data_IF_040773013934
#
_entry.id   IF_040773013934
#
_cell.length_a   1.000
_cell.length_b   1.000
_cell.length_c   1.000
_cell.angle_alpha   90.00
_cell.angle_beta   90.00
_cell.angle_gamma   90.00
#
_symmetry.space_group_name_H-M   'P 1'
#
loop_
_entity.id
_entity.type
_entity.pdbx_description
1 polymer ?
#
# COMPACT_ATOMS: atom_id res chain seq x y z
N UNK A 1 -7.42 0.56 -27.26
CA UNK A 1 -7.74 -0.38 -26.08
C UNK A 1 -8.19 0.15 -24.83
N UNK A 2 -9.90 0.39 -24.66
CA UNK A 2 -10.35 1.05 -23.36
C UNK A 2 -9.91 -0.06 -22.09
N UNK A 3 -9.17 0.90 -21.11
CA UNK A 3 -8.90 -0.15 -19.88
C UNK A 3 -10.40 -0.77 -19.19
N UNK A 4 -10.50 -1.50 -19.28
CA UNK A 4 -11.44 -2.14 -17.94
C UNK A 4 -11.99 -1.40 -17.17
N UNK A 5 -13.10 -0.91 -16.67
CA UNK A 5 -14.03 -0.11 -15.94
C UNK A 5 -12.55 -0.60 -14.94
N UNK A 6 -12.34 -0.05 -14.20
CA UNK A 6 -11.98 -0.33 -12.47
C UNK A 6 -12.49 -0.65 -11.76
N UNK A 7 -12.65 -2.13 -11.12
CA UNK A 7 -13.71 -2.71 -9.84
C UNK A 7 -12.93 -2.25 -8.61
N UNK A 8 -13.73 -0.89 -7.92
CA UNK A 8 -12.68 -0.41 -7.00
C UNK A 8 -13.09 -1.36 -5.99
N UNK A 9 -13.89 -2.46 -5.74
CA UNK A 9 -13.99 -3.56 -4.86
C UNK A 9 -13.25 -4.66 -5.62
N UNK A 10 -12.62 -5.25 -6.44
CA UNK A 10 -11.68 -6.38 -6.70
C UNK A 10 -10.35 -6.24 -6.07
N UNK A 11 -10.38 -6.77 -5.21
CA UNK A 11 -9.09 -7.29 -5.03
C UNK A 11 -8.16 -8.12 -5.80
N UNK A 12 -9.01 -8.72 -6.76
CA UNK A 12 -8.53 -9.27 -7.84
C UNK A 12 -6.55 -10.13 -7.90
N UNK A 13 -6.12 -9.66 -8.73
CA UNK A 13 -4.40 -9.54 -8.66
C UNK A 13 -3.67 -8.77 -7.46
N UNK A 14 -4.47 -7.96 -7.26
CA UNK A 14 -3.70 -7.12 -5.92
C UNK A 14 -3.20 -7.49 -4.45
N UNK A 15 -3.93 -8.55 -4.61
CA UNK A 15 -3.60 -9.85 -3.48
C UNK A 15 -2.52 -10.18 -3.68
N UNK A 16 -1.75 -9.96 -5.14
CA UNK A 16 -0.82 -11.20 -4.81
C UNK A 16 0.32 -10.56 -4.59
N UNK A 17 0.11 -9.38 -4.70
CA UNK A 17 1.40 -8.11 -4.12
C UNK A 17 2.13 -8.86 -2.66
N UNK A 18 1.00 -9.11 -2.02
CA UNK A 18 1.06 -9.60 -0.66
C UNK A 18 1.73 -11.05 -0.34
N UNK A 19 1.70 -12.07 -1.57
CA UNK A 19 1.68 -13.22 -1.49
C UNK A 19 3.29 -13.68 -2.38
N UNK A 20 3.53 -12.66 -3.22
CA UNK A 20 5.02 -12.79 -3.86
C UNK A 20 6.13 -12.88 -3.29
N UNK A 21 7.15 -13.45 -3.50
CA UNK A 21 8.32 -13.12 -3.09
C UNK A 21 9.01 -12.05 -2.84
N UNK A 22 9.65 -11.97 -1.50
CA UNK A 22 10.30 -10.80 -1.09
C UNK A 22 11.55 -11.06 -1.33
N UNK A 23 11.80 -11.73 -2.04
CA UNK A 23 13.31 -12.31 -2.31
C UNK A 23 14.54 -11.46 -3.33
N UNK A 24 13.51 -10.64 -4.24
CA UNK A 24 14.29 -9.71 -4.88
C UNK A 24 13.16 -8.83 -5.74
N UNK A 25 14.52 -7.52 -5.56
CA UNK A 25 13.23 -6.78 -6.64
C UNK A 25 13.42 -6.57 -7.99
N UNK A 26 12.46 -6.34 -8.67
CA UNK A 26 12.35 -6.05 -10.15
C UNK A 26 13.43 -5.45 -10.35
N UNK A 27 13.97 -5.41 -11.48
CA UNK A 27 15.01 -4.82 -12.03
C UNK A 27 14.57 -3.65 -12.98
N UNK A 28 15.42 -2.30 -12.81
CA UNK A 28 14.76 -1.15 -13.38
C UNK A 28 14.03 -1.72 -14.96
N UNK A 29 14.41 -2.35 -15.89
CA UNK A 29 14.43 -2.34 -17.28
C UNK A 29 13.27 -3.03 -17.39
N UNK A 30 12.79 -4.02 -16.38
CA UNK A 30 11.82 -4.67 -16.65
C UNK A 30 10.54 -3.95 -16.03
N UNK A 31 10.72 -2.79 -15.27
CA UNK A 31 9.81 -2.25 -14.61
C UNK A 31 9.32 -0.82 -15.93
N UNK A 32 10.22 -0.90 -16.50
CA UNK A 32 10.03 0.01 -18.53
C UNK A 32 8.69 -0.26 -19.08
N UNK A 33 8.78 -1.81 -19.29
CA UNK A 33 8.31 -2.32 -20.18
C UNK A 33 7.06 -2.46 -19.73
N UNK A 34 6.87 -2.35 -18.40
CA UNK A 34 5.19 -2.41 -17.97
C UNK A 34 4.61 -0.98 -18.08
N UNK A 35 4.08 -0.84 -19.05
CA UNK A 35 3.31 0.94 -19.40
C UNK A 35 2.33 0.72 -18.60
N UNK A 36 1.70 -0.44 -17.83
CA UNK A 36 0.14 -0.56 -17.58
C UNK A 36 -0.02 0.64 -16.27
N UNK A 37 -1.05 1.25 -16.00
CA UNK A 37 -1.27 1.48 -14.73
C UNK A 37 -1.62 0.51 -13.64
N UNK A 38 -0.05 1.33 -12.98
CA UNK A 38 0.11 0.31 -11.74
C UNK A 38 -0.43 0.82 -10.48
N UNK A 39 -1.28 0.11 -10.00
CA UNK A 39 -1.97 0.42 -8.51
C UNK A 39 -0.96 0.85 -7.73
N UNK A 40 -1.08 2.02 -6.62
CA UNK A 40 0.06 2.82 -5.43
C UNK A 40 0.82 1.47 -5.02
N UNK A 41 0.26 0.32 -4.49
CA UNK A 41 1.08 -0.69 -3.89
C UNK A 41 2.37 -1.24 -4.62
N UNK A 42 1.90 -0.87 -6.11
CA UNK A 42 3.15 -1.66 -6.65
C UNK A 42 4.56 -0.83 -7.06
N UNK A 43 4.47 0.52 -7.06
CA UNK A 43 5.55 1.44 -7.18
C UNK A 43 6.60 1.39 -5.75
N UNK A 44 5.29 1.26 -4.82
CA UNK A 44 5.56 1.55 -3.45
C UNK A 44 6.52 -0.05 -2.87
N UNK A 45 6.35 -1.27 -2.96
CA UNK A 45 6.41 -2.16 -3.10
C UNK A 45 8.02 -2.60 -3.79
N UNK A 46 7.77 -2.46 -5.17
CA UNK A 46 9.20 -2.20 -5.90
C UNK A 46 10.29 -1.47 -4.88
N UNK A 47 10.03 -0.07 -4.92
CA UNK A 47 11.11 0.50 -4.20
C UNK A 47 11.61 0.03 -3.13
N UNK A 48 10.57 -0.10 -2.11
CA UNK A 48 10.65 -0.74 -0.59
C UNK A 48 11.30 -2.35 -0.55
N UNK A 49 11.06 -3.04 -1.60
CA UNK A 49 12.42 -4.42 -1.93
C UNK A 49 13.47 -4.04 -2.28
N UNK A 50 13.54 -2.82 -3.03
CA UNK A 50 14.83 -2.29 -3.58
C UNK A 50 16.19 -2.19 -2.24
N UNK A 51 14.91 -1.16 -1.84
CA UNK A 51 15.97 -0.20 -0.12
C UNK A 51 16.13 -1.16 0.85
N UNK A 52 15.04 -2.55 1.01
CA UNK A 52 15.30 -3.84 1.69
C UNK A 52 16.66 -4.52 1.69
N UNK A 53 16.66 -4.29 0.03
CA UNK A 53 17.53 -5.52 -0.34
C UNK A 53 19.08 -5.03 -0.43
N UNK A 54 19.14 -3.72 -0.95
CA UNK A 54 20.42 -3.06 -0.73
C UNK A 54 20.83 -2.58 1.08
N UNK A 55 20.00 -2.18 1.59
CA UNK A 55 20.31 -1.85 3.22
C UNK A 55 20.87 -3.08 3.92
N UNK A 56 20.13 -4.38 3.69
CA UNK A 56 20.40 -5.75 3.75
C UNK A 56 21.62 -6.25 4.18
N UNK A 57 22.64 -5.88 2.75
CA UNK A 57 23.65 -6.14 2.07
C UNK A 57 24.68 -5.39 2.78
N UNK A 58 24.55 -4.01 2.77
CA UNK A 58 25.12 -2.87 3.32
C UNK A 58 25.40 -2.75 5.35
N UNK A 59 24.60 -3.21 5.74
CA UNK A 59 24.42 -3.27 7.25
C UNK A 59 25.34 -4.74 7.09
N UNK A 60 25.00 -5.74 6.26
CA UNK A 60 26.13 -7.09 6.51
C UNK A 60 26.98 -6.28 6.74
N UNK A 61 27.90 -5.84 5.34
CA UNK A 61 28.94 -5.14 5.24
C UNK A 61 29.88 -4.83 6.04
N UNK A 62 28.71 -3.80 6.58
CA UNK A 62 29.36 -2.59 7.83
C UNK A 62 29.44 -3.55 9.03
N UNK A 63 28.45 -4.40 9.32
CA UNK A 63 28.94 -5.27 10.57
C UNK A 63 30.09 -6.08 10.77
N UNK A 64 30.40 -6.81 9.50
CA UNK A 64 31.64 -7.40 9.04
C UNK A 64 33.14 -6.50 9.37
N UNK A 65 33.14 -5.53 8.26
CA UNK A 65 33.77 -4.56 8.01
C UNK A 65 34.15 -3.84 10.09
N UNK A 66 33.12 -3.51 10.51
CA UNK A 66 33.74 -2.80 11.91
C UNK A 66 32.87 -3.81 13.08
N UNK A 67 33.68 -4.97 12.77
CA UNK A 67 33.57 -6.07 13.61
C UNK A 67 33.67 -6.03 14.81
N UNK A 68 35.17 -4.90 15.57
CA UNK A 68 35.40 -4.16 16.61
C UNK A 68 34.79 -2.95 16.86
N UNK A 69 33.48 -2.48 16.44
CA UNK A 69 33.06 -1.72 16.90
C UNK A 69 31.66 -2.28 17.72
N UNK A 70 31.23 -1.07 18.46
CA UNK A 70 29.90 -1.86 19.01
C UNK A 70 28.55 -1.86 18.16
N UNK A 71 27.81 -2.39 18.09
CA UNK A 71 26.48 -1.85 17.31
C UNK A 71 25.80 -0.89 17.19
N UNK A 72 25.87 -0.32 17.96
CA UNK A 72 25.46 1.19 18.58
C UNK A 72 26.28 1.83 17.13
N UNK A 73 27.52 2.00 17.48
CA UNK A 73 28.56 2.49 15.88
C UNK A 73 27.65 2.04 14.93
N UNK A 74 27.74 1.25 14.81
CA UNK A 74 27.37 0.24 13.53
C UNK A 74 25.82 0.78 13.06
N UNK A 75 25.31 0.63 13.65
CA UNK A 75 23.84 1.74 13.44
C UNK A 75 23.72 3.10 13.18
N UNK A 76 24.77 3.70 13.66
CA UNK A 76 24.26 4.77 13.25
C UNK A 76 25.55 5.27 12.19
N UNK A 77 26.92 4.56 11.62
CA UNK A 77 27.28 4.52 10.72
C UNK A 77 26.25 4.46 9.20
N UNK A 78 25.37 3.33 9.45
CA UNK A 78 24.48 2.97 8.41
C UNK A 78 23.66 4.21 8.31
N UNK A 79 22.63 4.35 9.74
CA UNK A 79 21.53 5.43 9.49
C UNK A 79 22.33 6.83 8.40
N UNK A 80 23.59 7.34 9.38
CA UNK A 80 24.03 8.36 8.34
C UNK A 80 24.65 8.25 6.90
N UNK A 81 24.42 6.78 6.36
CA UNK A 81 24.51 6.36 4.62
C UNK A 81 23.36 6.47 4.18
N UNK A 82 22.07 6.02 5.07
CA UNK A 82 21.09 5.65 4.37
C UNK A 82 19.51 6.71 4.69
N UNK A 83 20.42 8.05 5.28
CA UNK A 83 19.32 8.75 5.24
C UNK A 83 18.78 9.50 4.48
N UNK A 84 19.69 9.75 3.25
CA UNK A 84 18.88 11.04 2.08
C UNK A 84 18.50 9.79 1.60
N UNK A 85 18.16 7.96 1.27
CA UNK A 85 17.73 6.93 0.84
C UNK A 85 16.02 7.08 1.78
N UNK A 86 16.49 7.36 2.82
CA UNK A 86 15.09 6.83 3.77
C UNK A 86 14.20 8.11 3.23
N UNK A 87 14.85 9.17 3.85
CA UNK A 87 14.03 10.78 3.15
C UNK A 87 13.21 10.74 1.91
N UNK A 88 13.95 10.17 0.97
CA UNK A 88 13.42 9.80 -0.77
C UNK A 88 12.47 8.89 -0.72
N UNK A 89 12.36 7.43 0.39
CA UNK A 89 11.24 6.75 0.37
C UNK A 89 10.06 7.11 1.47
N UNK A 90 10.15 8.05 2.23
CA UNK A 90 9.45 8.62 2.82
C UNK A 90 8.59 9.49 2.12
N UNK A 91 9.01 10.14 1.10
CA UNK A 91 8.93 10.99 0.01
C UNK A 91 7.84 10.53 -0.85
N UNK A 92 8.66 9.49 -1.04
CA UNK A 92 7.49 9.05 -2.91
C UNK A 92 6.45 8.35 -1.95
N UNK A 93 6.97 7.65 -1.08
CA UNK A 93 5.70 7.09 -0.18
C UNK A 93 4.61 8.08 0.02
N UNK A 94 4.72 9.50 0.60
CA UNK A 94 3.92 10.50 0.60
C UNK A 94 3.02 11.05 -0.81
N UNK A 95 4.31 11.09 -1.58
CA UNK A 95 3.26 11.32 -3.44
C UNK A 95 2.67 10.01 -3.91
N UNK A 96 3.05 9.21 -3.47
CA UNK A 96 1.82 8.00 -4.17
C UNK A 96 0.25 8.30 -3.19
N UNK A 97 0.20 8.43 -1.77
CA UNK A 97 -0.97 8.37 -0.48
C UNK A 97 -1.38 9.29 -1.11
N UNK A 98 -1.12 10.96 -0.74
CA UNK A 98 -1.46 12.00 -0.64
C UNK A 98 -2.89 11.89 -1.49
N UNK A 99 -2.93 12.07 -2.84
CA UNK A 99 -3.38 11.69 -4.14
C UNK A 99 -4.97 10.65 -3.78
N UNK A 100 -4.36 9.85 -3.28
CA UNK A 100 -5.45 8.59 -3.42
C UNK A 100 -6.55 8.63 -2.47
N UNK A 101 -7.88 8.28 -2.91
CA UNK A 101 -8.98 8.01 -2.10
C UNK A 101 -9.11 6.18 -1.81
N UNK A 102 -8.38 5.59 -2.44
CA UNK A 102 -8.41 3.71 -2.54
C UNK A 102 -7.87 3.20 -1.34
N UNK A 103 -8.95 3.40 -0.37
CA UNK A 103 -9.21 2.70 0.79
C UNK A 103 -8.29 0.93 0.63
N UNK A 104 -8.45 0.24 -0.05
CA UNK A 104 -7.91 -1.01 -0.40
C UNK A 104 -6.25 -0.71 -0.60
N UNK A 105 -5.91 0.12 -1.67
CA UNK A 105 -4.71 0.60 -1.70
C UNK A 105 -3.77 0.45 -0.76
N UNK A 106 -4.13 1.24 -0.07
CA UNK A 106 -4.10 2.11 1.44
C UNK A 106 -3.42 0.83 2.19
N UNK A 107 -4.21 0.20 2.22
CA UNK A 107 -4.51 -1.26 3.05
C UNK A 107 -3.68 -2.23 2.80
N UNK A 108 -3.76 -2.10 1.54
CA UNK A 108 -2.61 -3.39 1.23
C UNK A 108 -1.17 -2.76 1.59
N UNK A 109 -0.81 -1.52 1.01
CA UNK A 109 0.04 -0.73 1.31
C UNK A 109 1.07 -1.21 3.08
N UNK A 110 -0.09 -0.76 3.63
CA UNK A 110 0.34 -0.90 5.38
C UNK A 110 0.48 -2.28 5.20
N UNK A 111 -0.39 -3.51 5.02
CA UNK A 111 0.20 -4.66 5.29
C UNK A 111 1.41 -4.96 4.73
N UNK A 112 1.90 -4.22 3.21
CA UNK A 112 3.24 -4.56 2.94
C UNK A 112 4.46 -4.39 3.63
N UNK A 113 3.93 -2.90 4.23
CA UNK A 113 5.11 -2.23 4.90
C UNK A 113 4.91 -3.00 6.13
N UNK A 114 4.05 -3.76 7.04
CA UNK A 114 4.27 -4.65 8.07
C UNK A 114 5.35 -5.95 7.31
N UNK A 115 5.02 -6.65 6.23
CA UNK A 115 5.54 -7.33 5.94
C UNK A 115 6.84 -7.08 5.83
N UNK A 116 7.51 -5.91 5.28
CA UNK A 116 8.79 -5.11 5.14
C UNK A 116 9.69 -5.48 6.85
N UNK A 117 8.79 -4.84 7.41
CA UNK A 117 9.57 -4.93 9.27
C UNK A 117 9.74 -6.24 9.63
N UNK A 118 8.53 -7.27 9.29
CA UNK A 118 8.65 -8.65 9.70
C UNK A 118 10.33 -9.62 8.60
N UNK A 119 10.26 -9.34 7.85
CA UNK A 119 11.65 -9.55 6.84
C UNK A 119 13.04 -8.65 7.04
N UNK A 120 12.27 -7.79 8.02
CA UNK A 120 13.75 -7.00 8.19
C UNK A 120 14.41 -7.36 9.40
N UNK A 121 13.58 -8.07 10.46
CA UNK A 121 13.77 -8.53 11.71
C UNK A 121 14.63 -10.11 11.44
N UNK A 122 13.89 -10.79 10.84
CA UNK A 122 14.24 -11.81 10.19
C UNK A 122 15.49 -11.75 9.02
N UNK A 123 16.25 -10.62 8.68
CA UNK A 123 17.23 -10.51 8.32
C UNK A 123 18.31 -9.94 9.34
N UNK A 124 17.82 -9.61 10.04
CA UNK A 124 18.77 -8.62 11.58
C UNK A 124 19.41 -7.77 10.71
N UNK A 125 18.20 -7.06 10.29
CA UNK A 125 18.74 -5.44 10.01
C UNK A 125 18.00 -4.09 10.88
N UNK A 126 18.12 -4.50 12.62
CA UNK A 126 17.33 -3.40 13.39
C UNK A 126 17.73 -1.81 12.84
N UNK A 127 18.96 -1.36 12.06
CA UNK A 127 18.92 -0.29 12.17
C UNK A 127 17.87 0.57 11.05
N UNK A 128 17.13 -0.48 10.43
CA UNK A 128 16.00 -0.16 9.64
C UNK A 128 14.46 0.12 10.08
N UNK A 129 14.34 -0.30 11.79
CA UNK A 129 12.99 -0.12 11.84
C UNK A 129 12.81 1.33 12.16
N UNK A 130 13.39 2.26 12.14
CA UNK A 130 13.40 3.92 12.50
C UNK A 130 12.66 4.27 10.80
N UNK A 131 12.73 3.48 9.73
CA UNK A 131 12.38 3.97 8.25
C UNK A 131 10.72 3.34 8.22
N UNK A 132 10.57 2.22 8.90
CA UNK A 132 9.66 1.36 8.80
C UNK A 132 8.17 1.99 9.43
N UNK A 133 8.95 2.84 10.40
CA UNK A 133 8.27 2.83 11.55
C UNK A 133 7.70 4.26 11.49
N UNK A 134 8.31 5.17 10.60
CA UNK A 134 8.34 6.60 10.04
C UNK A 134 7.33 5.90 8.94
N UNK A 135 7.45 5.40 8.29
CA UNK A 135 6.54 4.73 6.81
C UNK A 135 5.18 4.59 7.54
N UNK A 136 4.78 3.02 8.64
CA UNK A 136 3.59 3.43 8.98
C UNK A 136 2.99 5.10 9.85
N UNK A 137 3.64 5.07 10.50
CA UNK A 137 3.07 7.09 10.73
C UNK A 137 2.81 7.91 9.45
N UNK A 138 3.13 7.61 8.36
CA UNK A 138 2.36 8.31 7.18
C UNK A 138 0.86 7.75 6.57
N UNK A 139 1.40 6.20 6.37
CA UNK A 139 -0.04 5.63 5.76
C UNK A 139 -0.88 5.19 6.51
N UNK A 140 -0.82 4.98 8.27
CA UNK A 140 -2.21 4.88 8.86
C UNK A 140 -2.83 6.47 9.37
N UNK A 141 -2.68 7.01 9.55
CA UNK A 141 -3.55 8.40 9.09
C UNK A 141 -3.89 8.83 7.86
N UNK A 142 -3.44 8.67 6.52
CA UNK A 142 -3.99 8.69 5.29
C UNK A 142 -4.78 7.79 5.32
N UNK A 143 -4.86 6.23 5.57
CA UNK A 143 -5.84 5.26 5.49
C UNK A 143 -7.24 5.78 6.44
N UNK A 144 -7.01 6.15 8.21
CA UNK A 144 -8.14 6.57 8.40
C UNK A 144 -9.01 7.55 7.96
N UNK A 145 -8.08 8.51 7.26
CA UNK A 145 -9.04 9.94 6.66
C UNK A 145 -9.54 9.41 4.92
N UNK A 146 -9.07 8.35 4.70
CA UNK A 146 -9.90 7.87 3.66
C UNK A 146 -11.30 7.29 3.96
N UNK A 147 -10.93 6.07 4.99
CA UNK A 147 -12.05 4.94 5.64
C UNK A 147 -13.08 6.16 6.12
N UNK A 148 -12.90 7.56 6.90
CA UNK A 148 -13.68 8.16 7.69
C UNK A 148 -14.75 9.32 6.45
N UNK A 149 -14.09 9.76 5.57
CA UNK A 149 -14.38 9.87 4.38
C UNK A 149 -16.02 8.98 3.50
N UNK A 150 -15.43 7.71 3.70
CA UNK A 150 -16.03 6.69 3.27
C UNK A 150 -17.40 6.46 3.91
N UNK A 151 -16.79 6.51 5.13
CA UNK A 151 -18.02 6.33 6.17
C UNK A 151 -19.09 7.63 6.06
N UNK A 152 -18.41 8.47 6.26
CA UNK A 152 -19.49 10.10 6.02
C UNK A 152 -20.21 10.17 4.88
N UNK A 153 -19.67 9.67 3.89
CA UNK A 153 -20.26 9.59 2.65
C UNK A 153 -21.33 8.65 2.70
N UNK A 154 -21.28 7.15 3.11
CA UNK A 154 -22.39 6.54 3.30
C UNK A 154 -23.19 6.75 4.48
N UNK A 155 -23.41 7.55 5.88
CA UNK A 155 -23.90 8.18 5.99
C UNK A 155 -25.07 9.59 5.72
N UNK A 156 -24.29 10.09 5.05
CA UNK A 156 -25.27 11.10 3.69
C UNK A 156 -26.17 10.16 3.04
N UNK A 157 -25.99 9.30 2.14
CA UNK A 157 -26.57 8.15 1.52
C UNK A 157 -27.67 7.50 2.09
N UNK A 158 -27.32 7.22 3.34
CA UNK A 158 -28.24 6.69 4.16
C UNK A 158 -29.54 7.63 5.03
N UNK A 159 -28.89 9.00 5.09
CA UNK A 159 -30.21 9.95 5.58
C UNK A 159 -30.54 10.26 4.72
N UNK A 160 -30.24 10.75 3.53
CA UNK A 160 -31.16 10.79 1.93
C UNK A 160 -31.93 9.77 1.64
N UNK A 161 -31.83 8.58 1.87
CA UNK A 161 -32.85 7.16 1.76
C UNK A 161 -33.83 7.71 2.63
N UNK A 162 -33.46 7.89 3.77
CA UNK A 162 -34.80 7.23 5.07
C UNK A 162 -35.58 8.37 5.10
N UNK A 163 -35.29 10.03 4.38
CA UNK A 163 -36.17 10.94 3.91
C UNK A 163 -37.31 10.92 3.14
N UNK A 164 -36.90 9.86 2.07
CA UNK A 164 -37.91 9.37 1.11
C UNK A 164 -39.31 9.06 1.53
N UNK A 165 -40.58 9.87 1.58
CA UNK A 165 -41.81 9.27 1.92
C UNK A 165 -42.15 8.15 0.95
N UNK A 166 -42.04 6.40 1.87
CA UNK A 166 -42.58 5.48 2.19
C UNK A 166 -43.52 4.82 0.48
N UNK A 167 -43.98 5.81 -0.29
CA UNK A 167 -44.94 5.92 -1.27
C UNK A 167 -44.18 5.46 -2.75
N UNK A 168 -43.01 5.23 -2.72
CA UNK A 168 -42.23 4.77 -4.00
C UNK A 168 -41.78 2.95 -3.58
N UNK A 169 -42.65 2.48 -2.67
CA UNK A 169 -42.45 0.77 -3.40
C UNK A 169 -42.50 0.76 -4.86
N UNK A 170 -41.88 0.15 -5.50
CA UNK A 170 -41.60 -0.68 -6.82
C UNK A 170 -42.90 -0.96 -7.09
N UNK A 171 -44.14 -0.48 -7.46
CA UNK A 171 -45.46 -1.51 -8.45
C UNK A 171 -44.34 -2.35 -9.62
N UNK A 172 -44.16 -3.23 -9.29
CA UNK A 172 -44.01 -4.49 -9.83
C UNK A 172 -45.58 -4.70 -10.34
N UNK A 173 -45.97 -3.87 -11.40
CA UNK A 173 -47.03 -4.09 -12.41
C UNK A 173 -46.54 -5.68 -12.99
N UNK A 174 -47.22 -6.79 -12.25
CA UNK A 174 -47.80 -8.02 -12.70
C UNK A 174 -48.81 -7.59 -14.02
N UNK A 175 -48.18 -8.17 -15.43
CA UNK A 175 -48.54 -7.75 -16.16
C UNK A 175 -49.25 -9.28 -16.60
N UNK A 176 -50.86 -9.53 -16.11
CA UNK A 176 -51.58 -10.41 -16.47
C UNK A 176 -51.99 -10.48 -17.72
N UNK A 177 -51.40 -10.91 -18.71
CA UNK A 177 -51.85 -11.38 -19.62
C UNK A 177 -53.74 -12.00 -20.10
N UNK A 178 -54.39 -11.36 -20.82
CA UNK A 178 -55.45 -11.65 -21.01
C UNK A 178 -55.62 -13.31 -21.80
N UNK A 179 -56.12 -14.07 -20.95
CA UNK A 179 -56.53 -15.65 -22.24
C UNK A 179 -57.75 -14.85 -22.84
N UNK A 180 -57.79 -15.07 -24.26
CA UNK A 180 -58.74 -15.27 -25.02
C UNK A 180 -59.20 -16.82 -25.07
N UNK A 181 -60.13 -16.88 -25.23
CA UNK A 181 -61.45 -17.91 -26.37
C UNK A 181 -61.00 -18.35 -27.25
#
# INVERSE_FOLDING_TARGET
>A
TQAAPHDAFSLGRRMDMLKGSFKSALSSHIAEEDKSAHYLEAPFRAFNLALMDNASAEYSFLTEFFSKQSYHEVNRKFAEIFQPTFALGQALTKQLIDPTVDALGLLITVRLNQHFAFELQRRKVPAMEGYVNGTNMLLWPRFQMVMDTHCESLRKATSSLSGRPAGSALILTSSSAPQSI
#
